data_IF_078193946354
#
_entry.id   IF_078193946354
#
_cell.length_a   1.000
_cell.length_b   1.000
_cell.length_c   1.000
_cell.angle_alpha   90.00
_cell.angle_beta   90.00
_cell.angle_gamma   90.00
#
_symmetry.space_group_name_H-M   'P 1'
#
loop_
_entity.id
_entity.type
_entity.pdbx_description
1 polymer ?
#
# COMPACT_ATOMS: atom_id res chain seq x y z
N UNK A 1 23.27 4.85 -8.68
CA UNK A 1 21.44 5.49 -8.81
C UNK A 1 20.36 4.76 -10.23
N UNK A 2 20.09 4.21 -10.36
CA UNK A 2 19.23 3.61 -11.45
C UNK A 2 17.73 4.53 -11.18
N UNK A 3 17.64 5.01 -12.11
CA UNK A 3 15.71 5.60 -12.66
C UNK A 3 15.47 4.78 -12.91
N UNK A 4 13.71 4.58 -12.26
CA UNK A 4 12.73 3.49 -12.49
C UNK A 4 12.37 3.61 -13.94
N UNK A 5 12.27 5.25 -14.43
CA UNK A 5 11.58 5.58 -15.82
C UNK A 5 12.45 5.01 -16.45
N UNK A 6 13.75 4.30 -16.94
CA UNK A 6 14.30 4.29 -18.02
C UNK A 6 13.52 2.11 -18.05
N UNK A 7 13.00 1.72 -16.75
CA UNK A 7 12.54 0.28 -16.92
C UNK A 7 10.82 0.11 -16.78
N UNK A 8 10.42 1.24 -16.66
CA UNK A 8 8.91 1.38 -16.11
C UNK A 8 8.53 1.08 -17.67
N UNK A 9 8.79 1.35 -19.18
CA UNK A 9 8.00 0.89 -19.88
C UNK A 9 8.28 -0.63 -20.75
N UNK A 10 9.35 -1.20 -20.11
CA UNK A 10 9.01 -2.47 -19.76
C UNK A 10 8.63 -3.55 -19.28
N UNK A 11 7.91 -2.50 -17.71
CA UNK A 11 7.58 -3.32 -16.60
C UNK A 11 6.19 -3.50 -17.17
N UNK A 12 5.58 -2.08 -17.66
CA UNK A 12 3.98 -2.14 -17.94
C UNK A 12 3.56 -2.83 -19.26
N UNK A 13 4.28 -3.02 -19.97
CA UNK A 13 4.14 -3.61 -21.24
C UNK A 13 4.39 -5.25 -20.72
N UNK A 14 5.14 -5.40 -20.07
CA UNK A 14 5.14 -7.06 -19.23
C UNK A 14 3.75 -7.09 -18.72
N UNK A 15 3.49 -6.18 -17.75
CA UNK A 15 2.07 -6.26 -16.98
C UNK A 15 0.57 -6.50 -17.97
N UNK A 16 1.02 -5.77 -19.27
CA UNK A 16 -0.27 -5.53 -20.13
C UNK A 16 -0.31 -6.96 -20.50
N UNK A 17 1.20 -7.58 -21.09
CA UNK A 17 1.14 -9.21 -21.80
C UNK A 17 0.81 -10.53 -20.97
N UNK A 18 0.75 -9.80 -19.51
CA UNK A 18 0.85 -11.00 -18.50
C UNK A 18 -1.06 -11.58 -17.97
N UNK A 19 -1.82 -10.98 -19.12
CA UNK A 19 -3.26 -10.75 -18.68
C UNK A 19 -4.28 -12.23 -19.70
N UNK A 20 -4.16 -13.46 -19.61
CA UNK A 20 -4.68 -14.54 -20.64
C UNK A 20 -5.80 -14.23 -20.80
N UNK A 21 -6.61 -13.82 -21.96
CA UNK A 21 -7.68 -14.20 -22.42
C UNK A 21 -8.45 -15.36 -21.81
N UNK A 22 -8.46 -16.52 -21.35
CA UNK A 22 -9.15 -17.43 -21.11
C UNK A 22 -9.39 -17.26 -19.40
N UNK A 23 -8.48 -15.85 -18.73
CA UNK A 23 -8.52 -15.82 -17.26
C UNK A 23 -9.85 -15.87 -16.99
N UNK A 24 -10.18 -15.58 -14.94
CA UNK A 24 -11.00 -15.46 -14.37
C UNK A 24 -11.05 -14.79 -13.64
N UNK A 25 -12.06 -14.10 -12.05
CA UNK A 25 -11.58 -13.66 -11.20
C UNK A 25 -10.95 -14.58 -10.38
N UNK A 26 -10.90 -15.90 -10.11
CA UNK A 26 -10.16 -16.41 -8.74
C UNK A 26 -8.63 -16.45 -9.60
N UNK A 27 -8.33 -16.51 -11.09
CA UNK A 27 -6.85 -16.33 -11.56
C UNK A 27 -6.56 -15.05 -10.77
N UNK A 28 -6.80 -14.15 -10.85
CA UNK A 28 -5.94 -12.71 -10.07
C UNK A 28 -6.17 -12.53 -8.37
N UNK A 29 -6.45 -13.82 -8.10
CA UNK A 29 -6.87 -13.79 -6.44
C UNK A 29 -7.48 -12.67 -5.45
N UNK A 30 -7.05 -13.04 -4.23
CA UNK A 30 -7.71 -11.94 -3.38
C UNK A 30 -6.72 -10.96 -2.94
N UNK A 31 -6.99 -9.65 -2.58
CA UNK A 31 -6.55 -8.85 -1.89
C UNK A 31 -7.57 -8.50 -0.74
N UNK A 32 -6.78 -8.12 0.61
CA UNK A 32 -7.57 -7.93 1.90
C UNK A 32 -6.92 -6.54 2.17
N UNK A 33 -7.83 -5.44 2.18
CA UNK A 33 -7.52 -4.15 2.41
C UNK A 33 -8.17 -3.67 4.25
N UNK A 34 -7.49 -3.74 5.11
CA UNK A 34 -7.40 -4.07 6.79
C UNK A 34 -7.21 -2.78 6.95
N UNK A 35 -8.06 -2.23 7.20
CA UNK A 35 -7.86 -0.61 7.20
C UNK A 35 -9.20 0.09 8.13
N UNK A 36 -9.01 1.23 8.65
CA UNK A 36 -10.29 2.40 8.81
C UNK A 36 -10.84 2.60 10.06
N UNK A 37 -10.96 3.64 10.62
CA UNK A 37 -11.88 3.63 12.08
C UNK A 37 -12.91 4.48 11.80
N UNK A 38 -13.44 4.95 12.84
CA UNK A 38 -14.90 6.43 12.39
C UNK A 38 -14.50 7.30 12.26
N UNK A 39 -12.66 7.54 12.94
CA UNK A 39 -11.74 8.61 12.34
C UNK A 39 -11.56 8.88 11.06
N UNK A 40 -10.97 7.62 10.41
CA UNK A 40 -10.52 7.65 9.27
C UNK A 40 -11.05 6.70 7.95
N UNK A 41 -12.35 6.78 8.35
CA UNK A 41 -13.06 6.15 7.10
C UNK A 41 -12.42 5.97 5.72
N UNK A 42 -12.11 7.06 5.37
CA UNK A 42 -11.88 7.49 4.04
C UNK A 42 -10.84 6.39 3.38
N UNK A 43 -9.78 6.13 4.27
CA UNK A 43 -8.08 5.72 3.81
C UNK A 43 -8.34 3.93 3.13
N UNK A 44 -8.77 3.25 3.92
CA UNK A 44 -8.99 2.37 3.10
C UNK A 44 -9.71 1.68 2.16
N UNK A 45 -10.94 2.69 1.83
CA UNK A 45 -11.66 2.85 0.52
C UNK A 45 -10.88 3.06 -0.91
N UNK A 46 -10.17 4.33 -0.40
CA UNK A 46 -8.92 4.81 -1.49
C UNK A 46 -7.92 3.70 -1.78
N UNK A 47 -7.41 2.82 -0.46
CA UNK A 47 -6.85 2.26 -0.84
C UNK A 47 -7.60 0.80 -1.43
N UNK A 48 -8.89 0.87 -1.37
CA UNK A 48 -9.47 -0.45 -2.37
C UNK A 48 -9.76 -0.05 -3.45
N UNK A 49 -10.16 1.68 -3.82
CA UNK A 49 -10.46 2.24 -4.83
C UNK A 49 -9.16 1.79 -6.00
N UNK A 50 -7.85 1.82 -5.31
CA UNK A 50 -6.76 1.84 -6.34
C UNK A 50 -6.43 0.15 -6.46
N UNK A 51 -6.48 -0.51 -5.75
CA UNK A 51 -6.30 -2.15 -5.90
C UNK A 51 -7.38 -2.94 -6.35
N UNK A 52 -8.62 -2.43 -6.91
CA UNK A 52 -9.73 -3.21 -7.38
C UNK A 52 -8.97 -3.51 -8.45
N UNK A 53 -9.67 -4.17 -9.32
CA UNK A 53 -9.57 -5.18 -11.01
C UNK A 53 -9.75 -4.47 -12.02
N UNK A 54 -10.06 -2.85 -12.09
CA UNK A 54 -10.11 -1.98 -12.81
C UNK A 54 -8.93 -1.41 -12.98
N UNK A 55 -8.21 -1.20 -11.92
CA UNK A 55 -6.93 -0.21 -11.70
C UNK A 55 -5.52 -0.84 -11.38
N UNK A 56 -6.20 -1.43 -10.51
CA UNK A 56 -4.36 -2.57 -10.10
C UNK A 56 -4.24 -3.59 -10.27
N UNK A 57 -5.75 -4.68 -10.61
CA UNK A 57 -5.36 -5.89 -12.06
C UNK A 57 -5.68 -6.92 -10.95
N UNK A 58 -5.99 -6.86 -9.52
CA UNK A 58 -6.65 -8.18 -8.69
C UNK A 58 -7.84 -8.43 -9.48
N UNK A 59 -7.91 -9.93 -9.11
CA UNK A 59 -9.41 -9.89 -8.93
C UNK A 59 -10.62 -9.96 -8.15
N UNK A 60 -9.80 -10.05 -6.89
CA UNK A 60 -11.12 -9.55 -5.62
C UNK A 60 -10.34 -8.91 -4.64
N UNK A 61 -10.53 -7.87 -4.35
CA UNK A 61 -10.43 -6.52 -3.58
C UNK A 61 -11.40 -6.70 -2.33
N UNK A 62 -10.75 -6.91 -1.21
CA UNK A 62 -11.61 -7.22 -0.09
C UNK A 62 -11.59 -5.77 0.98
N UNK A 63 -12.91 -5.25 1.67
CA UNK A 63 -12.71 -4.34 2.64
C UNK A 63 -13.14 -4.90 3.83
N UNK A 64 -11.50 -5.03 4.49
CA UNK A 64 -11.81 -5.96 6.26
C UNK A 64 -11.90 -4.37 7.16
N UNK A 65 -13.13 -3.92 7.45
CA UNK A 65 -14.01 -2.88 7.90
C UNK A 65 -14.24 -2.99 9.60
N UNK A 66 -13.76 -2.19 9.96
CA UNK A 66 -15.27 -1.93 11.90
C UNK A 66 -16.40 -2.35 11.19
N UNK A 67 -17.20 -2.82 12.21
CA UNK A 67 -18.68 -3.40 11.41
C UNK A 67 -19.21 -1.91 11.79
N UNK A 68 -19.36 -0.74 12.21
CA UNK A 68 -19.76 0.67 12.51
C UNK A 68 -19.50 1.26 10.65
N UNK A 69 -19.13 0.91 9.98
CA UNK A 69 -18.46 1.01 8.46
C UNK A 69 -19.31 0.87 8.00
N UNK A 70 -19.76 -0.40 7.60
CA UNK A 70 -20.39 -1.18 6.61
C UNK A 70 -21.59 -0.37 5.48
N UNK A 71 -22.29 0.37 6.85
CA UNK A 71 -23.75 0.67 5.64
C UNK A 71 -23.12 1.92 4.95
N UNK A 72 -22.15 2.41 5.35
CA UNK A 72 -22.04 3.84 4.91
C UNK A 72 -21.39 3.09 3.46
N UNK A 73 -20.36 2.32 3.67
CA UNK A 73 -19.64 1.44 2.59
C UNK A 73 -20.28 1.16 1.40
N UNK A 74 -21.22 0.04 2.04
CA UNK A 74 -22.82 -0.77 1.07
C UNK A 74 -23.35 0.72 -0.05
N UNK A 75 -23.49 1.71 0.37
CA UNK A 75 -24.26 2.82 -0.37
C UNK A 75 -23.12 3.48 -1.16
N UNK A 76 -21.89 3.36 -1.02
CA UNK A 76 -20.86 4.19 -1.53
C UNK A 76 -20.65 3.07 -2.41
N UNK A 77 -20.48 2.10 -2.63
CA UNK A 77 -19.88 1.14 -3.81
C UNK A 77 -20.29 -0.40 -3.60
N UNK A 78 -21.72 -0.40 -4.40
CA UNK A 78 -21.88 -2.03 -4.70
C UNK A 78 -20.91 -2.93 -5.00
N UNK A 79 -20.07 -2.85 -5.75
CA UNK A 79 -18.99 -3.97 -6.14
C UNK A 79 -18.11 -4.19 -4.93
N UNK A 80 -17.78 -3.29 -3.55
CA UNK A 80 -17.19 -3.96 -2.94
C UNK A 80 -17.53 -4.97 -2.16
N UNK A 81 -16.91 -6.09 -1.92
CA UNK A 81 -16.60 -6.89 -0.81
C UNK A 81 -16.31 -6.62 0.21
N UNK A 82 -17.23 -6.61 1.30
CA UNK A 82 -16.44 -6.54 2.30
C UNK A 82 -17.10 -7.53 3.43
N UNK A 83 -15.92 -7.41 4.72
CA UNK A 83 -15.03 -8.20 5.35
C UNK A 83 -15.76 -7.60 6.82
N UNK A 84 -16.35 -7.97 7.69
CA UNK A 84 -16.84 -6.98 9.17
C UNK A 84 -15.74 -7.78 9.78
N UNK A 85 -15.25 -6.72 10.79
CA UNK A 85 -14.14 -6.91 11.76
C UNK A 85 -15.11 -6.50 12.99
N UNK A 86 -14.69 -6.97 14.08
CA UNK A 86 -14.48 -6.57 15.46
C UNK A 86 -14.15 -4.91 15.81
N UNK A 87 -14.67 -4.12 16.18
CA UNK A 87 -14.49 -2.89 16.84
C UNK A 87 -14.25 -2.59 18.20
N UNK A 88 -13.72 -1.68 18.77
CA UNK A 88 -13.75 -1.35 20.22
C UNK A 88 -15.25 -0.29 20.15
N UNK A 89 -15.59 0.30 22.03
CA UNK A 89 -16.50 1.52 21.23
C UNK A 89 -16.25 2.96 20.70
N UNK A 90 -15.08 2.97 20.40
CA UNK A 90 -15.10 4.41 19.61
C UNK A 90 -14.42 4.13 18.19
N UNK A 91 -15.01 2.87 18.10
CA UNK A 91 -14.96 2.39 16.39
C UNK A 91 -13.15 2.28 16.14
N UNK A 92 -12.51 1.24 16.38
CA UNK A 92 -11.33 1.34 16.57
C UNK A 92 -11.07 -0.50 16.02
N UNK A 93 -10.34 -0.71 15.38
CA UNK A 93 -10.41 -2.44 15.00
C UNK A 93 -9.77 -2.96 16.38
N UNK A 94 -10.31 -4.03 16.65
CA UNK A 94 -9.72 -4.85 17.77
C UNK A 94 -9.15 -6.49 16.74
N UNK A 95 -8.28 -6.92 18.14
CA UNK A 95 -7.70 -8.03 17.70
C UNK A 95 -8.50 -8.84 17.80
N UNK A 96 -8.82 -9.96 16.79
CA UNK A 96 -9.33 -11.24 17.40
C UNK A 96 -8.50 -12.41 15.78
N UNK A 97 -8.04 -13.30 17.03
CA UNK A 97 -7.04 -13.76 15.96
C UNK A 97 -8.21 -14.53 15.08
N UNK A 98 -9.39 -15.34 15.19
CA UNK A 98 -10.22 -16.40 14.02
C UNK A 98 -10.16 -15.40 12.87
N UNK A 99 -10.89 -14.31 13.14
CA UNK A 99 -10.82 -13.10 11.99
C UNK A 99 -9.52 -13.13 10.97
N UNK A 100 -8.57 -12.97 11.80
CA UNK A 100 -7.73 -12.92 11.02
C UNK A 100 -7.16 -14.47 10.57
N UNK A 101 -7.13 -15.10 10.91
CA UNK A 101 -7.25 -16.61 10.85
C UNK A 101 -7.72 -16.71 9.33
N UNK A 102 -9.01 -16.37 9.52
CA UNK A 102 -9.62 -16.56 8.05
C UNK A 102 -9.52 -15.58 7.08
N UNK A 103 -9.15 -14.41 7.07
CA UNK A 103 -8.50 -13.51 6.16
C UNK A 103 -7.00 -14.34 5.84
N UNK A 104 -6.09 -14.71 6.66
CA UNK A 104 -4.90 -14.93 6.04
C UNK A 104 -5.17 -16.21 5.61
N UNK A 105 -5.57 -17.26 5.60
CA UNK A 105 -6.39 -18.37 4.93
C UNK A 105 -6.87 -18.12 3.13
N UNK A 106 -7.25 -16.89 3.07
CA UNK A 106 -7.83 -16.77 1.99
C UNK A 106 -6.89 -15.71 0.78
N UNK A 107 -6.57 -14.38 1.95
CA UNK A 107 -5.57 -13.60 1.17
C UNK A 107 -4.54 -13.83 0.35
N UNK A 108 -4.23 -13.51 -1.16
CA UNK A 108 -2.92 -13.61 -1.54
C UNK A 108 -1.91 -12.45 -1.61
N UNK A 109 -2.96 -11.21 -1.12
CA UNK A 109 -2.00 -9.94 -0.46
C UNK A 109 -3.02 -9.20 0.43
N UNK A 110 -2.49 -9.02 1.68
CA UNK A 110 -2.78 -8.14 2.92
C UNK A 110 -2.36 -6.71 2.78
N UNK A 111 -3.06 -5.62 2.83
CA UNK A 111 -2.42 -4.46 3.18
C UNK A 111 -3.23 -3.57 4.28
N UNK A 112 -2.46 -3.43 5.34
CA UNK A 112 -2.91 -2.99 6.89
C UNK A 112 -2.02 -1.96 7.32
N UNK A 113 -3.37 -1.32 8.08
CA UNK A 113 -3.22 -0.09 8.56
C UNK A 113 -3.06 1.78 7.79
N UNK A 114 -3.85 1.62 6.72
CA UNK A 114 -4.62 2.77 6.69
C UNK A 114 -5.61 3.51 7.34
N UNK A 115 -5.65 4.41 8.17
CA UNK A 115 -6.73 4.46 9.60
C UNK A 115 -7.40 4.08 10.39
N UNK A 116 -6.20 2.81 10.63
CA UNK A 116 -6.55 1.85 11.87
C UNK A 116 -6.29 2.54 13.51
N UNK A 117 -5.59 3.64 12.96
CA UNK A 117 -5.11 4.31 14.96
C UNK A 117 -4.17 3.39 15.09
N UNK A 118 -2.84 4.14 16.37
CA UNK A 118 -2.45 3.65 16.97
C UNK A 118 -2.69 3.20 17.98
N UNK A 119 -2.75 1.71 18.22
CA UNK A 119 -3.12 1.03 19.43
C UNK A 119 -2.26 -0.26 19.77
N UNK A 120 -2.65 -0.82 21.09
CA UNK A 120 -2.35 -2.06 21.18
C UNK A 120 -2.94 -2.98 20.04
N UNK A 121 -4.62 -2.77 20.10
CA UNK A 121 -4.30 -3.83 18.96
C UNK A 121 -4.23 -3.84 17.48
N UNK A 122 -4.39 -2.76 17.47
CA UNK A 122 -3.35 -2.20 15.95
C UNK A 122 -1.74 -2.91 15.93
N UNK A 123 -1.43 -3.09 16.75
CA UNK A 123 0.22 -3.70 17.27
C UNK A 123 -0.03 -5.04 17.00
N UNK A 124 -1.18 -5.82 17.85
CA UNK A 124 -1.03 -7.37 17.78
C UNK A 124 -1.89 -7.41 16.77
N UNK A 125 -2.56 -6.84 15.62
CA UNK A 125 -2.65 -7.48 14.08
C UNK A 125 -1.73 -7.36 13.56
N UNK A 126 -0.82 -6.30 14.08
CA UNK A 126 0.64 -6.25 13.28
C UNK A 126 1.52 -7.25 13.41
N UNK A 127 1.57 -7.89 14.54
CA UNK A 127 2.09 -8.97 14.92
C UNK A 127 1.64 -10.49 14.99
N UNK A 128 0.49 -10.72 14.47
CA UNK A 128 -0.03 -11.66 13.97
C UNK A 128 0.06 -12.02 12.43
N UNK A 129 0.02 -10.72 11.55
CA UNK A 129 -0.04 -11.37 10.69
C UNK A 129 1.58 -11.07 9.65
N UNK A 130 3.01 -10.81 11.18
CA UNK A 130 3.91 -11.22 10.47
C UNK A 130 4.56 -12.24 10.60
N UNK A 131 3.63 -13.18 11.64
CA UNK A 131 3.76 -14.46 12.31
C UNK A 131 2.94 -15.14 11.56
N UNK A 132 1.90 -15.39 10.91
CA UNK A 132 1.29 -16.15 10.70
C UNK A 132 0.30 -15.91 9.06
N UNK A 133 1.25 -14.48 8.63
CA UNK A 133 0.83 -14.67 7.42
C UNK A 133 1.96 -14.80 6.31
N UNK A 134 2.11 -15.69 5.25
CA UNK A 134 3.13 -15.74 4.25
C UNK A 134 2.88 -15.52 3.09
N UNK A 135 1.98 -14.58 2.58
CA UNK A 135 1.89 -13.63 1.25
C UNK A 135 2.44 -12.67 1.14
N UNK A 136 1.89 -11.53 0.11
CA UNK A 136 2.26 -10.33 0.24
C UNK A 136 1.74 -9.43 1.07
N UNK A 137 2.50 -8.89 2.37
CA UNK A 137 2.00 -7.87 3.57
C UNK A 137 2.83 -6.47 3.06
N UNK A 138 1.50 -5.91 3.07
CA UNK A 138 1.89 -4.52 3.16
C UNK A 138 1.87 -3.98 3.89
N UNK A 139 2.54 -2.87 5.03
CA UNK A 139 2.28 -2.38 5.92
C UNK A 139 2.21 -0.93 5.72
N UNK A 140 1.37 0.41 5.77
CA UNK A 140 1.41 1.66 5.60
C UNK A 140 1.10 2.26 7.24
N UNK A 141 0.94 3.53 7.19
CA UNK A 141 0.06 4.64 8.09
C UNK A 141 0.69 3.97 9.53
N UNK A 142 -0.54 4.02 10.01
CA UNK A 142 -0.65 3.77 11.91
C UNK A 142 -0.25 2.23 12.16
N UNK A 143 -0.18 1.25 11.03
CA UNK A 143 0.66 0.52 11.13
C UNK A 143 2.01 0.39 11.30
N UNK A 144 2.77 1.11 10.53
CA UNK A 144 3.89 1.16 10.84
C UNK A 144 4.31 2.02 12.41
N UNK A 145 3.20 3.52 12.41
CA UNK A 145 3.69 4.08 13.70
C UNK A 145 3.13 3.09 14.91
N UNK A 146 2.08 2.23 15.13
CA UNK A 146 2.22 0.81 15.82
C UNK A 146 3.54 0.00 16.45
N UNK A 147 3.90 -0.30 14.96
CA UNK A 147 5.46 -1.09 14.86
C UNK A 147 6.53 -0.11 15.78
N UNK A 148 6.65 0.98 15.29
CA UNK A 148 7.38 2.25 16.13
C UNK A 148 7.28 1.89 17.63
N UNK A 149 5.74 2.31 18.62
CA UNK A 149 5.55 2.96 19.20
C UNK A 149 5.98 1.52 20.06
N UNK A 150 5.17 0.15 19.92
CA UNK A 150 5.18 -0.94 20.72
C UNK A 150 6.53 -1.75 20.72
N UNK A 151 7.30 -0.92 19.85
CA UNK A 151 8.94 -1.66 19.38
C UNK A 151 9.15 -2.69 18.83
N UNK A 152 8.25 -2.79 17.98
CA UNK A 152 7.78 -4.28 17.02
C UNK A 152 9.28 -4.40 15.61
N UNK A 153 10.21 -4.02 15.71
CA UNK A 153 10.70 -3.40 14.43
C UNK A 153 11.55 -5.37 14.47
N UNK A 154 11.96 -5.38 15.56
CA UNK A 154 12.87 -6.44 15.02
C UNK A 154 12.12 -7.77 14.62
N UNK A 155 10.62 -7.83 14.99
CA UNK A 155 10.20 -8.77 14.18
C UNK A 155 9.36 -8.73 12.32
N UNK A 156 9.92 -7.40 11.53
CA UNK A 156 9.69 -7.38 11.11
C UNK A 156 10.74 -8.12 9.56
N UNK A 157 11.71 -8.52 10.51
CA UNK A 157 12.89 -9.63 9.22
C UNK A 157 12.55 -10.90 9.79
N UNK A 158 11.91 -11.19 10.66
CA UNK A 158 11.31 -12.28 10.94
C UNK A 158 9.86 -13.11 10.18
N UNK A 159 9.42 -12.00 8.86
CA UNK A 159 7.98 -12.95 8.32
C UNK A 159 8.98 -13.76 7.30
N UNK A 160 7.61 -14.23 7.26
CA UNK A 160 8.09 -15.84 5.92
C UNK A 160 7.79 -15.64 5.23
N UNK A 161 6.93 -14.11 4.73
CA UNK A 161 6.48 -13.84 3.42
C UNK A 161 7.20 -12.79 2.52
N UNK A 162 6.33 -12.31 1.78
CA UNK A 162 6.90 -11.13 1.11
C UNK A 162 6.66 -9.15 1.81
N UNK A 163 7.61 -8.88 2.54
CA UNK A 163 6.59 -7.75 3.29
C UNK A 163 7.21 -6.56 1.94
N UNK A 164 5.98 -5.56 2.42
CA UNK A 164 6.09 -3.52 1.50
C UNK A 164 6.41 -3.14 2.74
N UNK A 165 6.97 -2.27 3.13
CA UNK A 165 6.69 -1.53 4.06
C UNK A 165 6.50 0.31 2.99
N UNK A 166 6.09 1.10 3.15
CA UNK A 166 5.96 2.37 2.58
C UNK A 166 5.65 3.45 3.26
N UNK A 167 6.74 3.83 4.05
CA UNK A 167 6.77 4.98 5.41
C UNK A 167 7.29 6.66 4.43
N UNK A 168 6.62 7.51 5.13
CA UNK A 168 6.88 8.68 4.64
C UNK A 168 8.19 9.09 5.34
N UNK A 169 8.95 10.37 5.08
CA UNK A 169 10.14 10.49 6.06
C UNK A 169 9.66 10.61 7.69
N UNK A 170 8.91 11.21 8.02
CA UNK A 170 8.84 11.18 9.06
C UNK A 170 7.84 9.94 10.30
N UNK A 171 7.26 8.50 9.63
CA UNK A 171 7.14 7.53 9.89
C UNK A 171 8.44 6.56 10.01
N UNK A 172 9.36 7.02 8.67
CA UNK A 172 10.50 6.25 8.39
C UNK A 172 11.25 6.54 9.80
N UNK A 173 11.56 8.10 10.31
CA UNK A 173 12.30 8.16 11.14
C UNK A 173 12.38 7.36 12.63
N UNK A 174 10.37 7.66 12.33
CA UNK A 174 10.52 6.94 13.90
C UNK A 174 10.60 5.46 13.79
N UNK A 175 9.58 4.54 13.06
CA UNK A 175 10.51 3.16 12.80
C UNK A 175 11.63 2.90 12.77
N UNK A 176 12.83 3.67 12.34
CA UNK A 176 14.38 3.38 12.28
C UNK A 176 14.81 3.94 13.88
N UNK A 177 14.23 4.73 14.66
CA UNK A 177 15.15 5.67 15.61
C UNK A 177 15.80 6.45 14.97
N UNK A 178 15.79 6.76 14.31
CA UNK A 178 16.61 8.77 13.47
C UNK A 178 16.20 9.47 13.78
N UNK A 179 16.66 10.36 13.26
CA UNK A 179 15.96 11.52 13.55
C UNK A 179 16.36 11.87 12.33
N UNK A 180 14.91 13.11 11.75
CA UNK A 180 13.98 13.31 11.00
C UNK A 180 15.59 14.02 9.94
N UNK A 181 16.48 14.85 10.30
CA UNK A 181 17.32 15.31 9.41
C UNK A 181 18.30 14.73 8.70
N UNK A 182 18.55 13.69 10.04
CA UNK A 182 19.41 12.53 9.31
C UNK A 182 18.43 11.48 8.19
N UNK A 183 17.54 11.45 8.50
CA UNK A 183 16.52 10.68 6.87
C UNK A 183 16.66 11.53 5.82
N UNK A 184 16.40 12.50 5.92
CA UNK A 184 16.20 13.79 4.79
C UNK A 184 17.64 13.98 4.00
N UNK A 185 18.69 13.82 4.78
CA UNK A 185 20.26 13.85 3.94
C UNK A 185 20.21 12.85 3.36
N UNK A 186 19.84 11.31 3.62
CA UNK A 186 20.10 10.11 3.22
C UNK A 186 19.18 8.76 2.78
N UNK A 187 18.56 9.80 1.97
CA UNK A 187 17.04 8.50 1.72
C UNK A 187 17.74 7.27 1.45
N UNK A 188 18.90 7.62 -0.33
CA UNK A 188 18.74 6.56 -0.64
C UNK A 188 19.37 5.51 0.08
N UNK A 189 20.55 5.89 0.51
CA UNK A 189 21.17 4.91 1.54
C UNK A 189 20.18 4.19 2.46
N UNK A 190 20.17 5.00 3.54
CA UNK A 190 19.03 4.01 4.58
C UNK A 190 17.68 3.69 3.59
N UNK A 191 17.32 3.62 2.57
CA UNK A 191 16.15 2.76 1.84
C UNK A 191 16.86 1.24 1.93
N UNK A 192 18.08 1.32 1.08
CA UNK A 192 18.80 0.17 1.15
C UNK A 192 18.95 -0.06 2.01
N UNK A 193 19.71 0.52 2.87
CA UNK A 193 20.06 -0.23 4.01
C UNK A 193 19.49 -0.75 4.99
N UNK A 194 17.81 0.20 5.46
CA UNK A 194 16.54 -0.67 6.03
C UNK A 194 15.80 -1.88 5.29
N UNK A 195 15.69 -1.61 4.21
CA UNK A 195 15.24 -2.77 3.10
C UNK A 195 15.50 -4.10 3.75
N UNK A 196 17.25 -3.87 3.61
CA UNK A 196 18.08 -5.26 3.64
C UNK A 196 17.92 -5.70 5.50
N UNK A 197 17.70 -4.69 6.41
CA UNK A 197 18.34 -4.94 7.69
C UNK A 197 16.87 -5.49 8.29
N UNK A 198 15.33 -4.91 7.64
CA UNK A 198 14.56 -5.72 7.70
C UNK A 198 13.77 -6.95 6.66
N UNK A 199 14.27 -7.19 5.28
CA UNK A 199 14.00 -8.30 4.71
C UNK A 199 12.55 -8.01 4.43
N UNK A 200 12.53 -6.42 3.70
CA UNK A 200 11.67 -6.32 2.76
C UNK A 200 11.54 -4.97 1.64
N UNK A 201 10.76 -4.73 0.98
CA UNK A 201 10.67 -4.17 -0.23
C UNK A 201 10.10 -2.97 0.95
N UNK A 202 11.02 -1.31 0.61
CA UNK A 202 11.11 -0.57 1.37
C UNK A 202 10.51 0.78 0.39
N UNK A 203 9.78 1.18 0.18
CA UNK A 203 8.97 2.15 -0.31
C UNK A 203 9.35 3.75 0.68
N UNK A 204 10.41 4.47 0.73
CA UNK A 204 10.47 5.53 1.30
C UNK A 204 10.01 6.90 -0.03
N UNK A 205 8.82 7.19 1.11
CA UNK A 205 8.04 8.44 0.29
C UNK A 205 8.57 9.75 0.58
N UNK A 206 9.02 10.73 -0.26
CA UNK A 206 9.01 11.84 -0.67
C UNK A 206 9.06 12.90 -1.18
N UNK A 207 9.97 13.93 -1.62
CA UNK A 207 9.64 14.54 -3.11
C UNK A 207 10.01 13.54 -4.30
N UNK A 208 11.21 12.82 -3.77
CA UNK A 208 11.85 11.59 -4.81
C UNK A 208 11.61 10.67 -3.60
N UNK A 209 10.79 9.72 -4.55
CA UNK A 209 10.45 8.15 -3.74
C UNK A 209 11.81 7.14 -4.18
N UNK A 210 12.28 6.57 -3.13
CA UNK A 210 13.14 5.20 -2.89
C UNK A 210 12.47 4.06 -2.80
N UNK A 211 13.03 3.27 -3.94
CA UNK A 211 12.29 2.12 -3.86
C UNK A 211 13.23 0.67 -3.62
N UNK A 212 13.70 0.22 -2.70
CA UNK A 212 14.55 -0.55 -2.41
C UNK A 212 14.04 -1.97 -1.99
N UNK A 213 14.79 -3.02 -2.35
CA UNK A 213 14.66 -4.63 -1.38
C UNK A 213 16.14 -4.58 -0.96
N UNK A 214 17.21 -3.70 -0.80
CA UNK A 214 18.36 -4.22 -0.09
C UNK A 214 19.45 -4.62 -1.11
N UNK A 215 19.42 -5.31 -2.40
CA UNK A 215 20.12 -5.41 -2.89
C UNK A 215 20.10 -4.07 -3.87
N UNK A 216 19.24 -4.01 -4.78
CA UNK A 216 18.79 -2.72 -5.58
C UNK A 216 18.16 -1.40 -5.16
N UNK A 217 18.34 -0.53 -6.02
CA UNK A 217 17.56 1.01 -5.53
C UNK A 217 17.30 1.80 -6.55
N UNK A 218 15.75 1.86 -7.16
CA UNK A 218 15.28 2.64 -7.74
C UNK A 218 14.86 3.95 -7.21
N UNK A 219 15.21 5.29 -7.75
CA UNK A 219 15.19 6.67 -7.78
C UNK A 219 13.67 6.46 -8.68
N UNK A 220 12.55 7.50 -8.14
CA UNK A 220 11.47 7.84 -8.98
C UNK A 220 11.14 9.08 -8.58
N UNK A 221 11.09 9.76 -9.72
CA UNK A 221 10.90 11.92 -9.84
C UNK A 221 9.27 12.01 -10.38
N UNK A 222 9.03 10.73 -10.21
CA UNK A 222 7.39 11.10 -11.40
C UNK A 222 6.38 11.88 -10.20
N UNK A 223 5.46 12.45 -10.60
CA UNK A 223 4.71 12.78 -9.91
C UNK A 223 4.59 14.49 -9.77
N UNK A 224 4.27 15.36 -9.12
CA UNK A 224 3.52 16.27 -8.87
C UNK A 224 3.50 17.32 -7.68
N UNK A 225 3.38 18.39 -7.49
CA UNK A 225 2.90 18.63 -5.68
C UNK A 225 1.46 18.57 -5.00
N UNK A 226 0.21 17.87 -6.34
CA UNK A 226 -0.89 17.51 -6.50
C UNK A 226 -0.97 16.54 -5.53
N UNK A 227 0.22 15.27 -5.50
CA UNK A 227 0.35 14.06 -4.76
C UNK A 227 0.29 14.38 -3.04
N UNK A 228 0.64 16.03 -2.66
CA UNK A 228 0.98 16.08 -1.23
C UNK A 228 -0.18 16.41 -0.43
N UNK A 229 -1.01 15.89 -0.63
CA UNK A 229 -2.37 15.12 -0.26
C UNK A 229 -3.25 14.06 0.83
N UNK A 230 -3.92 14.14 1.66
CA UNK A 230 -4.38 13.17 2.35
C UNK A 230 -5.12 12.30 1.34
N UNK A 231 -4.56 10.99 1.64
CA UNK A 231 -5.55 9.82 0.62
C UNK A 231 -4.03 9.32 -0.53
N UNK A 232 -3.17 10.52 -0.87
CA UNK A 232 -2.48 10.11 -1.86
C UNK A 232 -1.10 8.25 -1.87
N UNK A 233 -1.01 8.43 -0.08
CA UNK A 233 -0.43 6.87 0.64
C UNK A 233 -1.52 6.15 -0.09
N UNK A 234 -2.51 6.19 0.41
CA UNK A 234 -3.39 4.90 0.47
C UNK A 234 -3.57 4.61 -1.12
N UNK A 235 -3.67 5.39 -1.86
CA UNK A 235 -3.72 4.73 -3.30
C UNK A 235 -2.10 4.13 -3.35
N UNK A 236 -1.17 4.25 -3.18
CA UNK A 236 0.19 3.98 -3.51
C UNK A 236 -0.02 2.91 -2.75
N UNK A 237 -0.48 2.26 -1.76
CA UNK A 237 -0.65 0.92 -0.96
C UNK A 237 -1.70 0.51 -1.66
N UNK A 238 -2.31 0.57 -2.13
CA UNK A 238 -3.85 0.14 -3.21
C UNK A 238 -3.07 -0.50 -4.30
N UNK A 239 -2.33 0.55 -4.70
CA UNK A 239 -1.64 0.49 -6.49
C UNK A 239 -0.49 -1.13 -5.93
N UNK A 240 0.30 -0.82 -5.47
CA UNK A 240 1.19 -2.06 -4.85
C UNK A 240 0.76 -3.40 -4.44
N UNK A 241 -0.29 -3.36 -3.86
CA UNK A 241 -0.44 -4.39 -3.17
C UNK A 241 -1.35 -5.36 -4.46
N UNK A 242 -2.49 -4.87 -5.05
CA UNK A 242 -3.12 -4.74 -6.30
C UNK A 242 -2.50 -5.83 -7.53
N UNK A 243 -1.12 -4.40 -7.74
CA UNK A 243 -0.35 -5.26 -8.53
C UNK A 243 0.70 -6.40 -8.60
N UNK A 244 1.08 -6.35 -6.96
CA UNK A 244 2.11 -7.40 -6.30
C UNK A 244 1.35 -8.80 -6.34
N UNK A 245 -0.20 -9.04 -6.32
CA UNK A 245 -0.63 -10.11 -6.26
C UNK A 245 -0.90 -10.46 -7.94
N UNK A 246 -1.01 -9.51 -8.82
CA UNK A 246 -2.01 -9.65 -9.99
C UNK A 246 -0.91 -10.16 -11.11
N UNK A 247 0.60 -9.73 -10.62
CA UNK A 247 1.60 -10.31 -11.60
C UNK A 247 2.77 -10.93 -10.52
N UNK A 248 2.69 -12.23 -9.79
CA UNK A 248 3.70 -12.51 -9.52
C UNK A 248 4.60 -13.11 -9.94
N UNK A 249 5.04 -13.20 -11.33
CA UNK A 249 6.25 -13.50 -11.70
C UNK A 249 6.92 -12.16 -12.39
N UNK A 250 6.33 -11.23 -11.42
CA UNK A 250 7.43 -9.65 -11.58
C UNK A 250 8.05 -9.85 -10.20
N UNK A 251 9.54 -9.03 -10.19
CA UNK A 251 9.94 -8.99 -8.70
C UNK A 251 8.81 -7.77 -8.29
N UNK A 252 8.99 -7.90 -6.54
CA UNK A 252 7.88 -7.18 -5.81
C UNK A 252 8.79 -5.18 -5.76
N UNK A 253 10.14 -5.91 -6.12
CA UNK A 253 10.76 -4.44 -6.53
C UNK A 253 10.03 -3.45 -7.48
N UNK A 254 9.99 -4.07 -8.50
CA UNK A 254 9.91 -3.91 -10.03
C UNK A 254 7.89 -3.48 -9.71
N UNK A 255 7.12 -4.29 -8.90
CA UNK A 255 5.79 -3.55 -9.06
C UNK A 255 5.45 -2.93 -8.16
N UNK A 256 6.21 -2.45 -6.93
CA UNK A 256 6.22 -1.72 -6.12
C UNK A 256 6.77 -0.23 -6.34
N UNK A 257 7.93 -0.19 -7.30
CA UNK A 257 8.35 0.79 -8.03
C UNK A 257 7.56 1.18 -9.76
N UNK A 258 6.63 0.34 -9.91
CA UNK A 258 5.49 0.51 -11.17
C UNK A 258 4.21 1.46 -10.47
N UNK A 259 3.62 0.65 -9.03
CA UNK A 259 2.93 1.57 -8.49
C UNK A 259 3.40 2.91 -7.80
N UNK A 260 4.33 2.94 -7.37
CA UNK A 260 4.99 4.51 -7.43
C UNK A 260 5.02 5.36 -8.58
N UNK A 261 5.32 4.82 -9.31
CA UNK A 261 5.92 5.25 -11.50
C UNK A 261 3.96 5.89 -11.52
N UNK A 262 3.51 4.82 -11.44
CA UNK A 262 2.03 4.86 -11.66
C UNK A 262 0.83 6.47 -11.25
N UNK A 263 1.49 5.88 -9.89
CA UNK A 263 0.68 7.06 -9.26
C UNK A 263 1.35 8.47 -9.08
N UNK A 264 2.08 8.79 -9.48
CA UNK A 264 3.18 9.57 -10.53
C UNK A 264 2.69 10.48 -11.75
N UNK A 265 2.64 9.27 -12.59
CA UNK A 265 2.29 9.99 -13.80
C UNK A 265 0.68 9.95 -13.73
N UNK A 266 0.07 9.20 -13.02
CA UNK A 266 -1.66 9.36 -13.23
C UNK A 266 -1.96 10.96 -12.76
N UNK A 267 -0.80 11.46 -11.42
CA UNK A 267 -0.98 12.97 -10.62
C UNK A 267 -0.65 14.24 -12.16
N UNK A 268 0.80 13.58 -12.63
CA UNK A 268 1.02 14.96 -13.84
C UNK A 268 -0.51 14.84 -14.58
N UNK A 269 -0.60 13.05 -15.50
CA UNK A 269 -2.13 13.56 -15.97
C UNK A 269 -3.37 14.83 -15.56
N UNK A 270 -3.71 13.99 -14.42
CA UNK A 270 -4.75 14.83 -13.77
C UNK A 270 -4.44 16.49 -14.02
N UNK A 271 -3.19 16.92 -13.51
CA UNK A 271 -2.84 18.46 -13.32
C UNK A 271 -3.10 18.73 -15.23
N UNK A 272 -2.45 18.24 -15.63
CA UNK A 272 -2.60 18.61 -17.31
C UNK A 272 -3.97 18.73 -17.92
N UNK A 273 -4.72 18.07 -17.10
CA UNK A 273 -6.50 18.31 -17.61
C UNK A 273 -7.25 19.37 -16.92
N UNK A 274 -6.55 19.62 -15.91
CA UNK A 274 -6.70 21.02 -14.81
C UNK A 274 -5.90 22.34 -15.58
N UNK A 275 -5.40 22.03 -16.82
CA UNK A 275 -4.71 23.72 -17.59
C UNK A 275 -3.38 23.91 -16.87
N UNK A 276 -2.82 22.73 -15.58
CA UNK A 276 -1.23 22.64 -15.46
C UNK A 276 -1.66 23.10 -13.76
N UNK A 277 -2.68 22.88 -13.27
CA UNK A 277 -3.29 23.21 -11.82
C UNK A 277 -2.78 21.98 -10.83
N UNK A 278 -2.10 21.97 -10.18
CA UNK A 278 -1.68 20.74 -9.84
C UNK A 278 -2.41 20.19 -8.18
N UNK A 279 -2.33 21.74 -7.57
CA UNK A 279 -3.39 21.78 -6.70
C UNK A 279 -4.70 21.57 -6.08
N UNK A 280 -5.70 21.23 -7.98
CA UNK A 280 -7.21 20.94 -7.91
C UNK A 280 -7.46 19.36 -8.20
N UNK A 281 -5.62 18.90 -8.39
CA UNK A 281 -6.08 17.33 -8.21
C UNK A 281 -6.63 16.57 -6.74
N UNK A 282 -7.67 16.12 -6.98
CA UNK A 282 -8.37 14.83 -5.93
C UNK A 282 -7.61 13.62 -5.95
N UNK A 283 -7.60 12.52 -4.68
CA UNK A 283 -7.66 10.99 -4.90
C UNK A 283 -8.35 10.78 -5.98
N UNK A 284 -9.36 10.82 -6.14
CA UNK A 284 -10.63 10.20 -7.02
C UNK A 284 -10.23 10.29 -8.43
N UNK A 285 -9.82 11.83 -8.58
CA UNK A 285 -9.37 12.30 -10.06
C UNK A 285 -8.13 11.49 -10.77
N UNK A 286 -7.05 10.92 -9.34
CA UNK A 286 -5.80 10.28 -9.50
C UNK A 286 -6.30 9.14 -9.92
N UNK A 287 -7.10 8.39 -9.01
CA UNK A 287 -7.82 6.72 -9.33
C UNK A 287 -8.42 7.01 -10.89
N UNK A 288 -9.33 7.77 -11.19
CA UNK A 288 -9.50 7.65 -12.80
C UNK A 288 -8.41 7.88 -13.66
N UNK A 289 -7.76 8.50 -13.60
CA UNK A 289 -6.64 8.71 -14.39
C UNK A 289 -5.86 7.18 -14.51
N UNK A 290 -5.18 6.33 -13.19
CA UNK A 290 -4.18 5.30 -13.59
C UNK A 290 -4.88 4.29 -14.39
N UNK A 291 -6.03 3.93 -15.14
CA UNK A 291 -5.83 3.26 -16.78
C UNK A 291 -5.23 4.17 -17.68
N UNK A 292 -4.73 5.25 -17.53
CA UNK A 292 -4.36 5.91 -18.64
C UNK A 292 -3.14 5.94 -18.95
N UNK A 293 -2.29 5.44 -17.71
CA UNK A 293 -1.13 5.12 -17.50
C UNK A 293 -0.62 3.92 -17.49
N UNK A 294 -1.57 2.79 -17.25
CA UNK A 294 -1.67 1.43 -17.24
C UNK A 294 -1.44 1.00 -18.74
#
# INVERSE_FOLDING_TARGET
MKYFADKANAVLKAINGLRPTDSNKGTFGHAYIIGGSLQYSGAPYLTYSASSAYRGGIGYAHLALPKSLIPSFMLKDPQAIITPMNEDKDGFLKYDEAELSSICNKAKGIAFGMGVGISKDAADIAIYLLKHYSGVLLFDADALNSIADYSLTGLLKEHIGQLVLTPHLKEFSRISGLPLEVVEARQEELAKEYASRWNCVLVLKSHKTYVSDGKETYELAEGNSGLAKAGSGDLLSGLIIGLSWAYPSLSLLDLAATGSYVLGKAAEIVSKKHGGIEFATTAFDIVNAIPEVL
#
